data_IF_806891231386
#
_entry.id   IF_806891231386
#
_cell.length_a   1.000
_cell.length_b   1.000
_cell.length_c   1.000
_cell.angle_alpha   90.00
_cell.angle_beta   90.00
_cell.angle_gamma   90.00
#
_symmetry.space_group_name_H-M   'P 1'
#
loop_
_entity.id
_entity.type
_entity.pdbx_description
1 polymer ?
#
# COMPACT_ATOMS: atom_id res chain seq x y z
N UNK A 1 3.09 7.81 3.18
CA UNK A 1 4.43 6.65 3.19
C UNK A 1 5.42 7.51 2.67
N UNK A 2 6.39 7.83 3.44
CA UNK A 2 7.77 8.62 3.07
C UNK A 2 8.25 8.59 2.15
N UNK A 3 8.29 6.84 1.53
CA UNK A 3 9.25 6.70 0.62
C UNK A 3 8.75 5.33 -0.29
N UNK A 4 8.20 5.40 -1.46
CA UNK A 4 7.62 4.29 -2.02
C UNK A 4 8.74 4.08 -3.31
N UNK A 5 9.67 4.51 -3.51
CA UNK A 5 10.59 4.31 -4.72
C UNK A 5 11.17 3.03 -4.55
N UNK A 6 11.18 2.07 -3.45
CA UNK A 6 11.21 0.54 -3.58
C UNK A 6 10.11 -0.35 -4.39
N UNK A 7 10.83 -0.78 -5.51
CA UNK A 7 9.71 -1.63 -6.64
C UNK A 7 9.17 -2.95 -5.42
N UNK A 8 9.64 -3.54 -4.93
CA UNK A 8 9.34 -4.92 -4.57
C UNK A 8 8.06 -4.17 -2.87
N UNK A 9 7.78 -2.82 -2.58
CA UNK A 9 6.83 -2.46 -1.35
C UNK A 9 5.91 -1.55 -2.21
N UNK A 10 6.43 -1.26 -3.65
CA UNK A 10 4.75 -0.88 -4.63
C UNK A 10 4.49 -2.31 -5.46
N UNK A 11 5.18 -3.07 -5.83
CA UNK A 11 4.56 -4.28 -5.83
C UNK A 11 3.31 -4.97 -5.21
N UNK A 12 3.82 -5.21 -3.63
CA UNK A 12 3.21 -5.74 -2.70
C UNK A 12 1.07 -4.91 -2.55
N UNK A 13 1.97 -3.68 -2.69
CA UNK A 13 0.84 -2.54 -2.43
C UNK A 13 -0.62 -3.19 -4.08
N UNK A 14 -0.05 -3.42 -4.61
CA UNK A 14 -0.75 -2.92 -6.19
C UNK A 14 -1.07 -4.73 -5.98
N UNK A 15 -0.54 -5.63 -5.81
CA UNK A 15 -0.58 -7.15 -5.98
C UNK A 15 -1.75 -7.22 -4.86
N UNK A 16 -1.76 -6.79 -3.65
CA UNK A 16 -2.44 -7.16 -2.70
C UNK A 16 -3.78 -6.31 -2.83
N UNK A 17 -4.23 -5.52 -3.57
CA UNK A 17 -5.18 -4.44 -3.45
C UNK A 17 -5.97 -5.07 -5.30
N UNK A 18 -4.99 -5.47 -6.03
CA UNK A 18 -5.85 -6.51 -6.74
C UNK A 18 -6.21 -7.33 -6.46
N UNK A 19 -5.74 -8.71 -5.25
CA UNK A 19 -6.07 -9.60 -4.89
C UNK A 19 -7.67 -9.49 -4.01
N UNK A 20 -7.34 -8.64 -3.65
CA UNK A 20 -8.21 -8.20 -2.12
C UNK A 20 -9.72 -7.90 -3.32
N UNK A 21 -9.67 -7.48 -4.66
CA UNK A 21 -10.71 -6.99 -5.13
C UNK A 21 -10.70 -5.29 -4.52
N UNK A 22 -9.59 -4.76 -4.21
CA UNK A 22 -9.92 -3.62 -3.94
C UNK A 22 -9.68 -2.30 -4.81
N UNK A 23 -10.55 -1.32 -4.91
CA UNK A 23 -10.19 -0.11 -6.19
C UNK A 23 -9.57 1.10 -5.61
N UNK A 24 -8.33 2.04 -6.21
CA UNK A 24 -8.08 2.86 -6.07
C UNK A 24 -7.08 3.34 -6.57
N UNK A 25 -6.33 4.63 -5.88
CA UNK A 25 -5.00 5.64 -6.41
C UNK A 25 -3.98 5.66 -5.65
N UNK A 26 -2.73 5.50 -6.23
CA UNK A 26 -1.53 5.77 -5.16
C UNK A 26 -1.17 7.40 -5.87
N UNK A 27 -1.14 8.24 -5.16
CA UNK A 27 -0.34 9.46 -5.77
C UNK A 27 1.12 9.42 -5.42
N UNK A 28 2.14 9.64 -5.97
CA UNK A 28 3.49 9.85 -5.83
C UNK A 28 4.03 11.32 -5.67
N UNK A 29 4.74 11.91 -4.55
CA UNK A 29 5.52 13.03 -4.25
C UNK A 29 6.51 12.60 -3.65
N UNK A 30 7.37 13.76 -3.65
CA UNK A 30 8.90 13.62 -2.96
C UNK A 30 8.70 13.47 -1.82
N UNK A 31 7.90 14.09 -1.23
CA UNK A 31 8.01 14.13 0.55
C UNK A 31 6.96 13.23 0.94
N UNK A 32 5.98 12.76 -0.39
CA UNK A 32 4.26 12.19 0.49
C UNK A 32 3.91 11.72 -0.17
N UNK A 33 3.80 10.48 -0.22
CA UNK A 33 3.11 9.80 -1.20
C UNK A 33 1.60 9.14 -0.34
N UNK A 34 0.60 9.50 -1.15
CA UNK A 34 -0.81 9.08 -1.06
C UNK A 34 -1.64 7.55 -1.29
N UNK A 35 -1.65 6.51 -0.41
CA UNK A 35 -2.12 5.80 -1.17
C UNK A 35 -3.75 5.65 -0.42
N UNK A 36 -4.67 5.91 -1.24
CA UNK A 36 -6.30 5.65 -1.27
C UNK A 36 -6.98 4.21 -1.75
N UNK A 37 -7.94 4.03 -0.78
CA UNK A 37 -8.08 2.60 -1.24
C UNK A 37 -9.68 2.15 -1.01
N UNK A 38 -10.93 1.86 -1.78
CA UNK A 38 -12.07 1.80 -1.42
C UNK A 38 -12.59 0.15 -1.75
N UNK A 39 -13.60 -0.40 -1.32
CA UNK A 39 -14.18 -1.58 -0.87
C UNK A 39 -14.43 -1.93 -0.13
N UNK A 40 -14.99 -3.30 0.36
CA UNK A 40 -15.34 -4.10 1.59
C UNK A 40 -14.66 -3.81 3.08
N UNK A 41 -15.57 -4.07 3.74
CA UNK A 41 -14.88 -3.35 5.59
C UNK A 41 -13.80 -4.76 5.65
N UNK A 42 -13.58 -6.32 4.93
CA UNK A 42 -13.27 -7.18 5.85
C UNK A 42 -11.96 -6.91 4.50
N UNK A 43 -12.06 -6.62 3.42
CA UNK A 43 -10.40 -6.25 2.54
C UNK A 43 -9.75 -5.37 3.07
N UNK A 44 -10.47 -3.88 3.87
CA UNK A 44 -9.75 -3.32 3.92
C UNK A 44 -9.40 -3.47 4.93
N UNK A 45 -9.88 -4.18 5.74
CA UNK A 45 -9.02 -4.63 7.18
C UNK A 45 -7.74 -5.20 7.00
N UNK A 46 -7.69 -6.21 5.95
CA UNK A 46 -6.71 -6.88 5.25
C UNK A 46 -5.82 -6.08 4.50
N UNK A 47 -5.83 -5.32 4.24
CA UNK A 47 -5.21 -4.23 3.52
C UNK A 47 -4.15 -3.17 4.34
N UNK A 48 -5.33 -2.68 5.85
CA UNK A 48 -4.30 -2.18 6.61
C UNK A 48 -3.40 -2.70 7.80
N UNK A 49 -3.58 -4.06 7.69
CA UNK A 49 -2.73 -4.68 8.20
C UNK A 49 -1.56 -5.26 7.64
N UNK A 50 -1.94 -5.23 5.68
CA UNK A 50 -0.57 -5.26 5.27
C UNK A 50 0.23 -3.97 5.32
N UNK A 51 -0.30 -2.99 5.25
CA UNK A 51 0.10 -1.46 5.07
C UNK A 51 0.98 -1.42 6.60
N UNK A 52 0.28 -1.29 7.44
CA UNK A 52 0.98 -1.12 8.99
C UNK A 52 1.86 -1.96 9.25
N UNK A 53 1.41 -3.62 9.34
CA UNK A 53 1.91 -4.41 10.39
C UNK A 53 3.39 -5.25 9.53
N UNK A 54 3.01 -5.38 8.20
CA UNK A 54 3.58 -6.62 7.47
C UNK A 54 4.93 -6.28 6.27
N UNK A 55 4.03 -4.79 5.95
CA UNK A 55 5.04 -4.08 4.89
C UNK A 55 6.40 -2.97 6.03
N UNK A 56 7.85 -3.46 6.25
CA UNK A 56 8.66 -3.06 6.60
C UNK A 56 8.80 -1.43 5.93
N UNK A 57 8.41 -0.25 6.75
CA UNK A 57 8.93 0.50 6.25
C UNK A 57 9.87 1.50 5.66
N UNK A 58 10.47 1.53 7.52
CA UNK A 58 11.54 2.08 7.97
C UNK A 58 12.89 1.06 7.57
N UNK A 59 12.90 0.16 6.89
CA UNK A 59 13.83 -0.69 6.28
C UNK A 59 14.38 0.21 4.82
N UNK A 60 15.39 0.63 4.66
CA UNK A 60 16.12 1.17 3.52
C UNK A 60 17.03 0.44 3.63
N UNK A 61 16.80 -0.75 2.62
CA UNK A 61 17.43 -1.73 1.75
C UNK A 61 16.89 -2.06 0.41
#
# INVERSE_FOLDING_TARGET
>A
VRNLSNPAKKFKIEANAGQLYLTGVVVLHKDVNVVVVEGGPKSQKKFKRLMLHRIKWDEQT
#
